data_IF_106450967132
#
_entry.id   IF_106450967132
#
_cell.length_a   1.000
_cell.length_b   1.000
_cell.length_c   1.000
_cell.angle_alpha   90.00
_cell.angle_beta   90.00
_cell.angle_gamma   90.00
#
_symmetry.space_group_name_H-M   'P 1'
#
loop_
_entity.id
_entity.type
_entity.pdbx_description
1 polymer ?
#
# COMPACT_ATOMS: atom_id res chain seq x y z
N UNK A 1 1.56 10.69 14.54
CA UNK A 1 2.02 9.34 14.64
C UNK A 1 1.52 8.37 15.44
N UNK A 2 1.06 7.53 14.45
CA UNK A 2 0.28 6.37 15.13
C UNK A 2 0.79 5.46 16.59
N UNK A 3 0.58 5.93 17.91
CA UNK A 3 1.06 4.80 18.58
C UNK A 3 0.12 3.69 18.96
N UNK A 4 1.11 2.46 18.27
CA UNK A 4 0.72 1.13 18.66
C UNK A 4 0.65 0.69 20.28
N UNK A 5 -0.21 0.11 20.16
CA UNK A 5 -0.33 -0.57 21.24
C UNK A 5 0.11 -1.62 21.70
N UNK A 6 0.69 -2.07 22.50
CA UNK A 6 2.30 -3.15 23.11
C UNK A 6 1.67 -4.28 22.43
N UNK A 7 -0.09 -4.80 22.49
CA UNK A 7 -0.65 -5.89 21.81
C UNK A 7 -0.08 -6.14 20.13
N UNK A 8 -0.54 -4.42 19.56
CA UNK A 8 -0.46 -4.93 18.35
C UNK A 8 1.03 -5.04 17.88
N UNK A 9 1.82 -4.27 18.55
CA UNK A 9 3.43 -4.57 18.68
C UNK A 9 3.96 -5.71 18.45
N UNK A 10 3.51 -6.92 19.45
CA UNK A 10 3.91 -8.26 19.91
C UNK A 10 2.95 -9.24 18.55
N UNK A 11 2.10 -8.94 18.15
CA UNK A 11 1.48 -9.29 16.92
C UNK A 11 2.35 -9.19 15.83
N UNK A 12 2.39 -7.88 15.40
CA UNK A 12 3.48 -7.61 13.85
C UNK A 12 4.98 -8.40 14.47
N UNK A 13 5.35 -8.38 15.51
CA UNK A 13 6.81 -9.51 15.68
C UNK A 13 6.11 -10.53 15.29
N UNK A 14 5.47 -11.53 16.13
CA UNK A 14 4.70 -12.47 15.32
C UNK A 14 4.38 -12.89 14.10
N UNK A 15 3.68 -12.00 13.63
CA UNK A 15 3.37 -11.97 11.89
C UNK A 15 4.59 -12.14 11.05
N UNK A 16 5.57 -11.27 11.43
CA UNK A 16 7.06 -11.14 11.20
C UNK A 16 7.93 -12.18 10.95
N UNK A 17 7.93 -12.54 11.95
CA UNK A 17 8.23 -14.45 11.52
C UNK A 17 7.44 -15.54 10.91
N UNK A 18 6.30 -15.30 10.93
CA UNK A 18 5.40 -16.37 10.16
C UNK A 18 5.36 -16.21 8.64
N UNK A 19 5.13 -14.31 7.98
CA UNK A 19 5.59 -14.06 6.94
C UNK A 19 6.06 -14.80 6.01
N UNK A 20 7.34 -15.09 6.78
CA UNK A 20 8.91 -15.64 6.01
C UNK A 20 9.29 -17.14 6.11
N UNK A 21 7.73 -17.85 6.59
CA UNK A 21 8.06 -19.06 6.89
C UNK A 21 8.01 -19.95 5.84
N UNK A 22 8.55 -20.74 5.17
CA UNK A 22 9.09 -21.58 4.41
C UNK A 22 7.66 -22.03 3.14
N UNK A 23 6.21 -22.85 4.43
CA UNK A 23 5.16 -23.22 3.77
C UNK A 23 4.21 -21.90 3.75
N UNK A 24 4.69 -20.35 3.99
CA UNK A 24 3.89 -19.39 3.74
C UNK A 24 4.11 -18.74 2.15
N UNK A 25 5.71 -19.13 1.84
CA UNK A 25 6.21 -18.61 0.58
C UNK A 25 5.65 -19.66 -0.26
N UNK A 26 5.68 -21.03 0.02
CA UNK A 26 5.19 -22.62 -0.60
C UNK A 26 3.80 -21.99 -1.24
N UNK A 27 2.48 -21.68 0.04
CA UNK A 27 1.85 -20.60 -0.50
C UNK A 27 1.31 -20.16 -1.66
N UNK A 28 2.54 -19.13 -1.56
CA UNK A 28 2.21 -17.88 -2.43
C UNK A 28 2.87 -18.34 -3.97
N UNK A 29 3.57 -19.24 -3.87
CA UNK A 29 4.15 -19.96 -4.75
C UNK A 29 3.32 -21.00 -6.20
N UNK A 30 2.69 -21.53 -5.24
CA UNK A 30 1.57 -22.51 -5.45
C UNK A 30 0.38 -21.82 -5.80
N UNK A 31 0.31 -20.91 -5.66
CA UNK A 31 -1.44 -20.28 -6.09
C UNK A 31 -0.80 -19.40 -6.98
N UNK A 32 0.26 -19.15 -6.84
CA UNK A 32 0.74 -17.90 -8.04
C UNK A 32 0.64 -16.58 -7.39
N UNK A 33 -0.01 -16.14 -6.52
CA UNK A 33 -0.75 -15.26 -5.51
C UNK A 33 -0.34 -15.22 -4.49
N UNK A 34 -0.43 -13.73 -4.34
CA UNK A 34 -0.15 -13.09 -2.72
C UNK A 34 -1.04 -13.90 -1.78
N UNK A 35 -0.68 -13.59 0.02
CA UNK A 35 -2.22 -14.63 0.54
C UNK A 35 -3.23 -13.36 0.42
N UNK A 36 -2.90 -11.97 0.59
CA UNK A 36 -3.89 -11.27 0.91
C UNK A 36 -5.28 -11.06 -0.16
N UNK A 37 -4.64 -12.18 -1.37
CA UNK A 37 -5.92 -12.45 -2.49
C UNK A 37 -6.20 -13.65 -2.48
N UNK A 38 -5.85 -14.63 -1.70
CA UNK A 38 -6.55 -16.33 -1.09
C UNK A 38 -7.65 -15.65 -0.03
N UNK A 39 -8.57 -16.78 -0.61
CA UNK A 39 -9.87 -16.79 0.70
C UNK A 39 -8.88 -17.16 2.35
N UNK A 40 -9.33 -16.83 2.94
CA UNK A 40 -9.18 -17.10 4.27
C UNK A 40 -8.92 -18.39 4.51
N UNK A 41 -9.83 -19.79 4.47
CA UNK A 41 -9.73 -20.96 4.50
C UNK A 41 -8.26 -21.59 3.40
N UNK A 42 -7.62 -20.93 2.43
CA UNK A 42 -6.83 -21.67 1.95
C UNK A 42 -5.67 -21.54 2.90
N UNK A 43 -4.92 -20.80 3.47
CA UNK A 43 -3.89 -19.87 4.16
C UNK A 43 -3.99 -19.91 5.44
N UNK A 44 -5.22 -19.79 6.05
CA UNK A 44 -5.35 -19.07 7.69
C UNK A 44 -4.92 -21.08 8.54
N UNK A 45 -5.69 -22.25 7.84
CA UNK A 45 -5.01 -23.78 8.65
C UNK A 45 -3.55 -23.66 8.40
N UNK A 46 -3.02 -23.12 8.02
CA UNK A 46 -1.62 -23.33 8.15
C UNK A 46 -0.65 -22.86 9.01
N UNK A 47 -1.37 -21.50 9.24
CA UNK A 47 -0.95 -20.58 10.30
C UNK A 47 -1.45 -21.44 11.75
N UNK A 48 -2.88 -21.87 11.52
CA UNK A 48 -3.02 -22.75 12.66
C UNK A 48 -2.65 -23.81 12.94
N UNK A 49 -1.85 -24.77 12.11
CA UNK A 49 -1.12 -26.20 12.41
C UNK A 49 0.06 -25.33 13.03
N UNK A 50 0.60 -24.03 12.76
CA UNK A 50 1.78 -23.88 12.58
C UNK A 50 2.27 -23.36 14.34
N UNK A 51 1.07 -22.52 14.55
CA UNK A 51 0.88 -22.01 15.55
C UNK A 51 0.03 -23.17 16.79
N UNK A 52 -0.12 -24.13 16.35
CA UNK A 52 -1.20 -25.11 17.10
C UNK A 52 -0.41 -26.08 18.08
N UNK A 53 1.13 -26.01 18.62
CA UNK A 53 0.99 -26.41 20.37
C UNK A 53 -0.07 -26.02 20.70
N UNK A 54 -1.25 -26.61 21.20
CA UNK A 54 -2.20 -27.04 21.90
C UNK A 54 -2.42 -25.72 23.16
N UNK A 55 -1.98 -24.82 22.59
CA UNK A 55 -2.16 -23.68 24.26
C UNK A 55 -2.40 -22.41 23.52
N UNK A 56 -2.70 -21.83 22.53
CA UNK A 56 -2.86 -20.58 21.98
C UNK A 56 -3.97 -20.51 21.33
N UNK A 57 -5.00 -19.39 22.64
CA UNK A 57 -6.43 -19.31 22.03
C UNK A 57 -6.67 -19.00 21.07
N UNK A 58 -8.05 -19.39 20.27
CA UNK A 58 -8.55 -19.25 19.13
C UNK A 58 -8.42 -17.41 18.44
N UNK A 59 -8.72 -16.82 19.58
CA UNK A 59 -9.00 -15.58 19.57
C UNK A 59 -7.54 -14.58 18.82
N UNK A 60 -6.44 -15.34 19.35
CA UNK A 60 -4.92 -14.81 19.53
C UNK A 60 -4.24 -15.39 17.98
N UNK A 61 -5.06 -16.58 17.42
CA UNK A 61 -4.87 -16.68 16.13
C UNK A 61 -5.36 -15.74 14.85
N UNK A 62 -6.60 -15.63 15.13
CA UNK A 62 -7.33 -15.07 14.40
C UNK A 62 -6.49 -13.42 14.65
N UNK A 63 -6.40 -12.53 15.30
CA UNK A 63 -5.56 -12.06 15.37
C UNK A 63 -3.76 -11.67 14.30
N UNK A 64 -3.53 -12.94 14.69
CA UNK A 64 -1.95 -12.90 13.72
C UNK A 64 -2.48 -13.39 12.84
N UNK A 65 -3.58 -14.27 12.31
CA UNK A 65 -3.87 -14.09 10.84
C UNK A 65 -4.04 -13.02 10.58
N UNK A 66 -5.08 -12.14 11.18
CA UNK A 66 -5.48 -10.62 10.69
C UNK A 66 -4.00 -9.61 10.01
N UNK A 67 -3.14 -10.12 11.12
CA UNK A 67 -2.14 -8.60 10.51
C UNK A 67 -1.03 -9.65 9.66
N UNK A 68 -0.98 -11.31 9.85
CA UNK A 68 0.03 -11.11 8.47
C UNK A 68 -1.17 -10.59 7.02
N UNK A 69 -2.40 -10.82 6.83
CA UNK A 69 -2.79 -10.83 5.93
C UNK A 69 -3.09 -9.45 5.43
N UNK A 70 -2.91 -7.91 6.64
CA UNK A 70 -2.03 -7.02 6.41
C UNK A 70 -0.97 -6.86 5.78
N UNK A 71 0.28 -6.74 6.58
CA UNK A 71 0.94 -7.45 5.92
C UNK A 71 1.62 -7.58 4.83
N UNK A 72 0.74 -8.69 3.99
CA UNK A 72 0.91 -9.71 2.46
C UNK A 72 0.86 -8.41 1.53
N UNK A 73 -0.33 -7.39 2.11
CA UNK A 73 -0.64 -6.12 1.69
C UNK A 73 0.45 -5.19 1.27
N UNK A 74 0.93 -4.96 2.38
CA UNK A 74 2.60 -4.22 2.37
C UNK A 74 3.48 -4.81 1.75
N UNK A 75 3.64 -6.04 1.38
CA UNK A 75 4.61 -6.89 0.73
C UNK A 75 4.59 -6.65 -0.81
N UNK A 76 3.00 -7.02 -1.37
CA UNK A 76 2.26 -6.54 -2.61
C UNK A 76 2.93 -5.38 -2.92
N UNK A 77 2.09 -4.28 -2.14
CA UNK A 77 2.99 -2.78 -2.59
C UNK A 77 4.11 -2.45 -2.81
N UNK A 78 5.04 -2.98 -2.23
CA UNK A 78 6.70 -3.20 -2.41
C UNK A 78 6.74 -3.96 -3.73
N UNK A 79 6.13 -4.96 -3.97
CA UNK A 79 6.18 -5.66 -5.15
C UNK A 79 5.68 -5.00 -6.34
N UNK A 80 4.92 -4.40 -6.43
CA UNK A 80 4.32 -3.88 -7.75
C UNK A 80 5.26 -2.49 -8.02
N UNK A 81 5.55 -1.73 -6.79
CA UNK A 81 6.45 -0.49 -7.04
C UNK A 81 7.67 -0.69 -7.52
N UNK A 82 8.38 -2.02 -7.79
CA UNK A 82 9.40 -2.57 -8.03
C UNK A 82 9.30 -3.67 -8.83
N UNK A 83 7.88 -4.03 -9.42
CA UNK A 83 7.82 -4.98 -10.37
C UNK A 83 9.14 -4.63 -11.88
N UNK A 84 9.22 -3.39 -12.13
CA UNK A 84 10.53 -2.57 -13.22
C UNK A 84 11.41 -2.52 -12.84
N UNK A 85 11.67 -3.16 -11.91
CA UNK A 85 13.77 -3.10 -11.22
C UNK A 85 13.69 -4.40 -12.05
N UNK A 86 13.42 -5.32 -10.99
CA UNK A 86 13.84 -6.72 -11.06
C UNK A 86 14.10 -7.70 -12.26
N UNK A 87 14.81 -8.13 -12.41
CA UNK A 87 14.59 -8.82 -13.99
C UNK A 87 13.73 -10.07 -13.36
N UNK A 88 13.70 -11.08 -12.35
CA UNK A 88 13.43 -12.38 -12.11
C UNK A 88 12.25 -11.48 -11.27
N UNK A 89 10.99 -12.13 -11.12
CA UNK A 89 10.01 -12.04 -9.67
C UNK A 89 10.33 -12.54 -8.85
N UNK A 90 10.96 -14.22 -8.97
CA UNK A 90 11.40 -14.87 -7.88
C UNK A 90 11.91 -13.83 -6.45
N UNK A 91 13.27 -13.24 -7.60
CA UNK A 91 13.86 -12.43 -6.64
C UNK A 91 12.46 -11.36 -5.70
N UNK A 92 11.67 -10.98 -6.45
CA UNK A 92 10.90 -9.71 -5.47
C UNK A 92 9.68 -10.66 -4.77
N UNK A 93 9.02 -11.70 -4.67
CA UNK A 93 9.11 -13.01 -3.54
C UNK A 93 9.61 -13.48 -2.50
N UNK A 94 10.69 -13.41 -2.57
CA UNK A 94 11.80 -13.73 -1.61
C UNK A 94 12.97 -12.73 -0.68
N UNK A 95 13.05 -11.32 -1.21
CA UNK A 95 13.61 -10.72 -0.56
C UNK A 95 13.39 -10.71 1.06
N UNK A 96 14.81 -10.88 1.91
CA UNK A 96 14.36 -9.97 3.29
C UNK A 96 14.18 -8.51 3.28
N UNK A 97 12.65 -8.81 3.61
CA UNK A 97 11.74 -7.21 3.56
C UNK A 97 12.30 -7.10 5.15
N UNK A 98 12.63 -5.73 5.23
CA UNK A 98 13.09 -4.87 7.01
C UNK A 98 11.64 -4.87 7.48
N UNK A 99 11.09 -4.92 8.27
CA UNK A 99 9.75 -4.39 8.98
C UNK A 99 9.89 -3.38 10.01
N UNK A 100 8.92 -2.50 9.92
CA UNK A 100 8.66 -1.48 11.00
C UNK A 100 7.85 -2.45 12.23
N UNK A 101 7.99 -1.60 13.09
CA UNK A 101 7.34 -1.99 14.44
C UNK A 101 5.39 -2.17 14.40
N UNK A 102 5.20 -1.19 13.38
CA UNK A 102 3.66 -1.15 12.83
C UNK A 102 3.26 -2.38 11.88
N UNK A 103 4.56 -2.74 10.91
CA UNK A 103 3.59 -4.21 10.28
C UNK A 103 4.14 -3.31 9.19
N UNK A 104 4.62 -2.00 8.82
CA UNK A 104 5.12 -1.66 7.57
C UNK A 104 6.25 -1.82 6.91
N UNK A 105 6.69 -1.80 6.10
CA UNK A 105 8.31 -1.98 5.45
C UNK A 105 8.54 -1.19 5.67
N UNK A 106 10.10 -1.45 5.78
CA UNK A 106 11.28 -0.36 6.38
C UNK A 106 11.56 -0.09 4.79
N UNK A 107 11.08 0.67 4.00
CA UNK A 107 12.00 0.64 2.72
C UNK A 107 12.84 0.94 2.36
N UNK A 108 13.57 1.79 3.38
CA UNK A 108 15.01 2.24 3.08
C UNK A 108 16.05 1.06 3.51
N UNK A 109 15.69 0.87 4.72
CA UNK A 109 16.56 -0.56 5.35
C UNK A 109 16.59 -1.39 4.40
N UNK A 110 15.26 -1.40 3.82
CA UNK A 110 15.00 -3.05 2.90
C UNK A 110 15.96 -2.99 1.50
N UNK A 111 15.99 -1.40 0.66
CA UNK A 111 16.47 -1.37 -0.38
C UNK A 111 18.20 -1.41 -0.06
N UNK A 112 18.39 -0.36 1.29
CA UNK A 112 19.83 -0.55 1.63
C UNK A 112 20.08 -2.33 1.66
N UNK A 113 19.90 -3.15 1.89
CA UNK A 113 20.47 -4.61 2.20
C UNK A 113 20.22 -5.04 1.05
N UNK A 114 19.43 -5.16 -0.05
CA UNK A 114 19.04 -5.63 -1.04
C UNK A 114 20.29 -4.83 -2.33
N UNK A 115 20.60 -3.56 -2.06
CA UNK A 115 22.02 -2.80 -2.64
C UNK A 115 22.85 -3.81 -2.89
N UNK A 116 23.25 -4.08 -1.04
CA UNK A 116 24.38 -4.54 -0.77
C UNK A 116 24.70 -5.73 -0.99
N UNK A 117 23.79 -6.69 -1.05
CA UNK A 117 23.52 -8.27 -1.73
C UNK A 117 24.29 -8.28 -2.85
N UNK A 118 25.14 -9.41 -2.75
CA UNK A 118 25.86 -10.00 -4.21
C UNK A 118 25.39 -10.93 -4.81
N UNK A 119 24.10 -11.58 -4.00
CA UNK A 119 23.08 -12.64 -4.49
C UNK A 119 21.81 -11.90 -5.95
N UNK A 120 22.06 -10.75 -5.90
CA UNK A 120 20.95 -9.82 -6.79
C UNK A 120 22.40 -8.91 -8.16
N UNK A 121 21.71 -9.22 -8.96
CA UNK A 121 22.53 -8.70 -10.16
C UNK A 121 22.88 -7.56 -10.21
N UNK A 122 23.75 -6.94 -11.03
CA UNK A 122 24.79 -5.63 -10.75
C UNK A 122 23.41 -4.84 -11.21
N UNK A 123 23.07 -4.71 -12.46
CA UNK A 123 22.20 -4.44 -13.34
C UNK A 123 20.73 -4.12 -12.24
N UNK A 124 20.46 -4.61 -11.86
CA UNK A 124 19.10 -5.00 -10.86
C UNK A 124 19.58 -4.24 -9.30
N UNK A 125 20.57 -4.11 -9.19
CA UNK A 125 21.12 -3.54 -7.87
C UNK A 125 20.91 -1.99 -8.01
N UNK A 126 21.74 -1.55 -8.92
CA UNK A 126 22.08 -0.25 -9.93
C UNK A 126 20.79 0.30 -9.92
N UNK A 127 20.26 -0.14 -10.80
CA UNK A 127 18.10 0.33 -10.84
C UNK A 127 17.61 0.49 -9.44
N UNK A 128 18.07 0.00 -8.46
CA UNK A 128 17.52 -0.28 -7.28
C UNK A 128 17.73 1.00 -6.70
N UNK A 129 19.05 1.30 -6.15
CA UNK A 129 19.84 2.58 -6.06
C UNK A 129 19.69 3.27 -6.59
N UNK A 130 19.12 3.74 -7.88
CA UNK A 130 18.48 4.82 -8.55
C UNK A 130 17.53 5.07 -7.91
N UNK A 131 16.44 4.09 -8.00
CA UNK A 131 15.11 3.79 -7.60
C UNK A 131 14.80 4.90 -6.20
N UNK A 132 15.63 4.64 -4.81
CA UNK A 132 16.30 5.03 -3.85
C UNK A 132 16.94 5.97 -3.73
N UNK A 133 17.83 6.58 -4.66
CA UNK A 133 18.65 7.97 -4.57
C UNK A 133 20.46 7.10 -4.08
N UNK A 134 20.68 6.15 -3.65
CA UNK A 134 22.00 5.92 -3.44
C UNK A 134 23.34 6.55 -3.80
N UNK A 135 23.49 7.43 -3.76
CA UNK A 135 24.76 7.80 -4.58
C UNK A 135 25.58 7.33 -4.56
N UNK A 136 26.48 6.94 -3.80
CA UNK A 136 27.83 6.74 -3.30
C UNK A 136 27.48 4.89 -3.70
N UNK A 137 26.29 4.07 -4.21
CA UNK A 137 26.05 3.02 -4.44
C UNK A 137 26.28 3.38 -6.14
N UNK A 138 25.10 4.19 -6.49
CA UNK A 138 25.08 4.27 -8.34
C UNK A 138 26.65 4.28 -8.94
N UNK A 139 27.10 5.41 -8.23
CA UNK A 139 28.71 5.77 -8.98
C UNK A 139 29.56 4.31 -8.61
N UNK A 140 29.55 4.07 -7.71
CA UNK A 140 30.25 2.34 -7.73
C UNK A 140 29.71 1.68 -8.35
N UNK A 141 28.62 1.41 -8.74
CA UNK A 141 27.75 -0.10 -9.55
C UNK A 141 28.03 0.69 -11.32
N UNK A 142 28.04 2.14 -11.39
CA UNK A 142 27.73 2.65 -12.85
C UNK A 142 29.11 2.11 -13.22
N UNK A 143 30.57 2.65 -12.41
CA UNK A 143 31.91 2.48 -12.94
C UNK A 143 31.69 0.76 -12.64
N UNK A 144 31.14 -0.31 -12.56
CA UNK A 144 30.86 -1.53 -12.79
C UNK A 144 30.63 -2.58 -13.91
N UNK A 145 29.29 -1.03 -14.80
CA UNK A 145 28.90 -2.16 -15.64
C UNK A 145 29.64 -1.54 -17.07
N UNK A 146 29.84 -2.37 -17.80
CA UNK A 146 30.63 -2.52 -19.13
C UNK A 146 29.76 -1.75 -20.04
N UNK A 147 31.11 -0.89 -20.64
CA UNK A 147 30.41 0.42 -21.73
C UNK A 147 29.39 -0.51 -22.81
N UNK A 148 29.49 -1.75 -23.20
CA UNK A 148 28.49 -2.26 -24.18
C UNK A 148 26.74 -2.36 -23.87
N UNK A 149 26.89 -2.78 -22.18
CA UNK A 149 25.82 -3.15 -21.58
C UNK A 149 24.70 -2.17 -21.25
N UNK A 150 25.20 -0.64 -21.10
CA UNK A 150 25.13 0.87 -20.54
C UNK A 150 23.55 0.55 -21.74
N UNK A 151 23.55 0.56 -22.68
CA UNK A 151 22.43 0.79 -23.81
C UNK A 151 21.26 -0.14 -23.41
N UNK A 152 21.73 -1.36 -23.53
CA UNK A 152 20.93 -2.37 -22.90
C UNK A 152 20.23 -2.07 -21.52
N UNK A 153 20.81 -1.46 -20.57
CA UNK A 153 20.37 -1.01 -19.53
C UNK A 153 19.42 -0.06 -19.42
N UNK A 154 19.89 0.76 -20.01
CA UNK A 154 19.14 2.01 -19.95
C UNK A 154 17.84 2.01 -21.33
N UNK A 155 18.00 0.81 -22.47
CA UNK A 155 16.30 0.60 -22.83
C UNK A 155 16.24 -0.97 -22.29
N UNK A 156 16.72 -1.44 -21.41
CA UNK A 156 15.41 -2.48 -20.37
C UNK A 156 14.71 -1.64 -19.54
N UNK A 157 15.42 -0.58 -18.91
CA UNK A 157 14.20 0.29 -18.32
C UNK A 157 13.31 1.25 -18.99
N UNK A 158 13.76 1.70 -19.95
CA UNK A 158 12.73 2.69 -20.67
C UNK A 158 11.34 2.33 -20.99
N UNK A 159 10.90 0.92 -21.52
CA UNK A 159 10.13 0.37 -21.55
C UNK A 159 9.31 -0.14 -20.60
N UNK A 160 9.97 -0.27 -19.18
CA UNK A 160 9.25 -0.44 -17.65
C UNK A 160 9.12 0.12 -16.67
N UNK A 161 9.55 1.09 -16.92
CA UNK A 161 8.92 1.78 -15.51
C UNK A 161 9.46 3.25 -15.69
N UNK A 162 9.33 4.31 -14.43
CA UNK A 162 9.87 5.62 -14.19
C UNK A 162 11.40 5.27 -14.04
N UNK A 163 11.85 4.48 -12.98
CA UNK A 163 13.10 4.27 -13.05
C UNK A 163 14.30 4.28 -14.18
N UNK A 164 13.32 3.89 -15.25
CA UNK A 164 14.17 4.14 -16.34
C UNK A 164 14.62 5.67 -16.49
N UNK A 165 13.41 6.25 -16.49
CA UNK A 165 13.87 8.47 -16.83
C UNK A 165 14.44 8.49 -14.83
N UNK A 166 14.61 7.47 -14.93
CA UNK A 166 15.74 8.23 -13.11
C UNK A 166 17.42 7.48 -13.41
N UNK A 167 17.64 6.43 -14.21
CA UNK A 167 18.84 6.28 -14.83
C UNK A 167 19.07 7.35 -15.71
N UNK A 168 18.08 7.51 -16.20
CA UNK A 168 18.23 8.73 -17.68
C UNK A 168 19.05 9.76 -17.20
N UNK A 169 18.32 10.26 -16.20
CA UNK A 169 18.13 11.52 -15.33
C UNK A 169 19.59 11.43 -15.20
N UNK A 170 20.12 10.46 -13.94
CA UNK A 170 21.01 9.93 -13.33
C UNK A 170 22.22 10.21 -14.04
N UNK A 171 22.25 9.39 -15.43
CA UNK A 171 23.07 9.70 -16.69
C UNK A 171 23.22 10.76 -17.13
N UNK A 172 22.28 11.92 -17.29
CA UNK A 172 22.12 12.94 -17.62
C UNK A 172 22.71 14.08 -16.80
N UNK A 173 22.22 14.01 -15.53
CA UNK A 173 22.90 14.54 -13.96
C UNK A 173 24.20 14.30 -13.92
N UNK A 174 25.30 13.42 -14.16
CA UNK A 174 26.62 13.07 -14.03
C UNK A 174 26.98 14.44 -15.19
N UNK A 175 26.55 14.61 -16.51
CA UNK A 175 27.02 15.36 -17.24
C UNK A 175 26.32 16.72 -17.27
N UNK A 176 25.24 17.13 -16.78
CA UNK A 176 24.93 18.36 -16.48
C UNK A 176 25.30 19.24 -14.68
N UNK A 177 25.95 19.69 -15.38
CA UNK A 177 26.37 20.85 -14.06
C UNK A 177 25.74 21.51 -13.30
N UNK A 178 24.61 21.81 -14.06
CA UNK A 178 23.53 22.74 -14.14
C UNK A 178 22.75 22.54 -12.46
N UNK A 179 22.70 23.93 -11.56
CA UNK A 179 21.65 23.34 -10.37
C UNK A 179 20.52 23.64 -10.72
N UNK A 180 19.66 24.50 -11.59
CA UNK A 180 18.32 24.60 -12.19
C UNK A 180 17.72 23.39 -12.62
N UNK A 181 18.82 22.92 -14.13
CA UNK A 181 18.20 21.27 -14.13
C UNK A 181 18.23 20.43 -12.97
N UNK A 182 18.87 20.34 -12.18
CA UNK A 182 18.41 19.26 -10.86
C UNK A 182 17.00 19.78 -10.11
N UNK A 183 16.47 20.90 -10.33
CA UNK A 183 14.88 21.37 -9.61
C UNK A 183 13.95 20.97 -10.91
N UNK A 184 14.31 20.97 -12.06
CA UNK A 184 13.54 20.41 -13.06
C UNK A 184 12.75 19.10 -12.84
N UNK A 185 13.88 18.30 -12.78
CA UNK A 185 14.21 16.54 -12.62
C UNK A 185 13.77 16.36 -11.41
N UNK A 186 13.67 17.15 -10.11
CA UNK A 186 12.72 16.76 -8.70
C UNK A 186 11.72 16.98 -8.82
N UNK A 187 11.28 17.64 -10.02
CA UNK A 187 9.69 18.05 -10.16
C UNK A 187 9.19 17.17 -11.00
N UNK A 188 9.65 16.72 -12.27
CA UNK A 188 9.09 15.44 -13.10
C UNK A 188 9.24 14.20 -12.09
N UNK A 189 10.05 13.94 -11.41
CA UNK A 189 10.24 12.71 -10.29
C UNK A 189 9.07 12.60 -9.81
N UNK A 190 8.10 13.83 -9.42
CA UNK A 190 6.89 13.56 -8.42
C UNK A 190 5.69 13.40 -9.62
N UNK A 191 5.79 13.14 -11.07
CA UNK A 191 4.82 13.28 -11.30
C UNK A 191 4.67 11.70 -12.15
N UNK A 192 5.92 10.73 -11.50
CA UNK A 192 6.01 9.52 -10.81
C UNK A 192 4.55 9.05 -10.40
N UNK A 193 3.70 8.47 -10.76
CA UNK A 193 2.48 8.09 -9.95
C UNK A 193 2.58 7.15 -8.69
N UNK A 194 4.38 6.46 -8.99
CA UNK A 194 4.42 4.98 -8.07
C UNK A 194 5.96 6.08 -7.68
N UNK A 195 5.94 7.18 -7.28
CA UNK A 195 7.73 7.44 -6.33
C UNK A 195 7.69 6.87 -5.63
N UNK A 196 8.55 6.62 -5.23
CA UNK A 196 9.36 5.57 -3.96
C UNK A 196 9.14 6.96 -2.50
N UNK A 197 8.57 6.61 -1.80
CA UNK A 197 8.44 7.58 -0.21
C UNK A 197 10.18 7.81 -0.48
N UNK A 198 10.71 6.85 -0.78
CA UNK A 198 12.25 7.59 0.07
C UNK A 198 12.91 8.55 -0.71
N UNK A 199 12.42 8.40 -2.08
CA UNK A 199 12.59 9.65 -3.58
C UNK A 199 11.86 10.77 -2.82
N UNK A 200 10.60 10.86 -2.80
CA UNK A 200 10.27 12.12 -1.97
C UNK A 200 10.94 12.35 -0.88
N UNK A 201 11.10 11.76 0.19
CA UNK A 201 11.81 12.29 1.36
C UNK A 201 13.08 12.91 0.92
N UNK A 202 13.89 12.33 -0.18
CA UNK A 202 14.84 12.36 -0.35
C UNK A 202 15.17 14.45 -1.01
N UNK A 203 14.04 14.81 -1.90
CA UNK A 203 13.86 15.60 -2.06
C UNK A 203 13.16 16.70 -1.49
N UNK A 204 12.47 16.17 -0.59
CA UNK A 204 11.09 16.97 0.08
C UNK A 204 12.35 17.97 1.22
N UNK A 205 13.12 17.19 1.73
CA UNK A 205 13.95 17.80 2.75
C UNK A 205 14.76 18.80 2.17
N UNK A 206 15.42 18.95 0.59
CA UNK A 206 15.98 20.32 -0.14
C UNK A 206 14.74 21.40 -0.68
N UNK A 207 13.57 20.78 -0.68
CA UNK A 207 12.41 21.70 -1.18
C UNK A 207 12.46 22.80 -0.40
N UNK A 208 12.67 24.17 -0.85
CA UNK A 208 11.70 25.63 0.07
C UNK A 208 10.26 25.41 0.41
N UNK A 209 9.97 25.51 1.81
CA UNK A 209 9.01 25.79 2.14
C UNK A 209 8.02 25.48 1.12
N UNK A 210 7.10 26.57 0.62
CA UNK A 210 5.94 26.53 -0.79
C UNK A 210 6.05 25.51 -1.07
N UNK A 211 7.69 25.01 -1.70
CA UNK A 211 7.13 23.89 -2.45
C UNK A 211 7.12 22.43 -2.45
N UNK A 212 7.58 22.27 -0.43
CA UNK A 212 6.80 21.19 0.13
C UNK A 212 5.37 21.32 0.56
N UNK A 213 4.88 22.25 0.44
CA UNK A 213 3.76 22.64 0.84
C UNK A 213 2.68 22.01 -0.26
N UNK A 214 2.98 22.80 -1.51
CA UNK A 214 2.40 22.48 -3.03
C UNK A 214 2.54 20.94 -2.95
N UNK A 215 3.39 20.02 -2.82
CA UNK A 215 3.81 18.84 -3.22
C UNK A 215 3.06 17.87 -1.84
N UNK A 216 3.12 18.33 -1.10
CA UNK A 216 1.96 17.35 0.11
C UNK A 216 0.30 17.34 -0.21
N UNK A 217 0.44 18.32 -0.83
CA UNK A 217 -0.88 19.12 -1.03
C UNK A 217 -1.00 17.82 -2.37
N UNK A 218 -0.54 18.12 -3.35
CA UNK A 218 -0.45 17.37 -4.19
C UNK A 218 -0.53 15.82 -4.24
N UNK A 219 0.20 15.08 -2.98
CA UNK A 219 0.11 13.71 -2.84
C UNK A 219 -0.80 13.79 -1.96
N UNK A 220 -1.50 14.16 -1.14
CA UNK A 220 -2.83 13.92 -1.08
C UNK A 220 -3.83 13.56 -1.88
N UNK A 221 -3.86 15.15 -3.07
CA UNK A 221 -4.93 14.51 -3.51
C UNK A 221 -4.98 13.39 -5.06
N UNK A 222 -3.75 13.08 -5.10
CA UNK A 222 -3.42 11.86 -5.89
C UNK A 222 -3.60 10.69 -5.47
N UNK A 223 -3.32 10.64 -3.84
CA UNK A 223 -3.86 9.52 -3.34
C UNK A 223 -2.95 7.93 -3.76
N UNK A 224 -1.89 8.15 -3.34
CA UNK A 224 -0.67 7.07 -3.57
C UNK A 224 -0.49 6.59 -1.99
N UNK A 225 -1.07 5.65 -1.54
CA UNK A 225 -1.39 5.38 -0.09
C UNK A 225 -0.13 5.77 0.97
N UNK A 226 0.46 5.00 0.37
CA UNK A 226 1.96 5.14 0.92
C UNK A 226 2.46 6.61 1.22
N UNK A 227 2.91 7.05 0.55
CA UNK A 227 3.11 8.69 0.26
C UNK A 227 2.31 9.46 0.95
N UNK A 228 1.02 9.58 0.95
CA UNK A 228 0.07 10.63 1.74
C UNK A 228 0.33 10.15 3.11
N UNK A 229 0.14 8.95 3.35
CA UNK A 229 0.30 8.35 4.96
C UNK A 229 2.09 9.04 5.49
N UNK A 230 2.62 9.38 4.54
CA UNK A 230 4.22 9.40 4.91
C UNK A 230 3.95 11.00 5.01
N UNK A 231 3.13 11.19 4.27
CA UNK A 231 3.30 13.16 3.97
C UNK A 231 2.50 13.30 5.26
N UNK A 232 1.35 12.92 5.26
CA UNK A 232 0.76 13.21 7.01
C UNK A 232 0.94 13.59 8.00
N UNK A 233 2.03 12.13 8.21
CA UNK A 233 3.02 11.58 9.40
C UNK A 233 3.67 13.07 10.08
N UNK A 234 4.37 13.55 9.09
CA UNK A 234 4.81 14.99 8.97
C UNK A 234 4.64 16.68 9.27
N UNK A 235 3.15 16.32 8.80
CA UNK A 235 2.48 17.76 9.15
C UNK A 235 2.51 17.47 10.73
N UNK A 236 2.51 18.95 10.67
CA UNK A 236 1.98 19.29 12.07
C UNK A 236 0.13 19.26 12.15
N UNK A 237 -0.41 19.02 13.80
CA UNK A 237 -1.31 19.30 13.53
C UNK A 237 -2.85 20.03 12.91
N UNK A 238 -2.38 21.76 12.70
CA UNK A 238 -2.86 22.20 12.54
C UNK A 238 -2.98 21.88 10.47
N UNK A 239 -2.09 21.85 10.28
CA UNK A 239 -1.70 21.20 8.92
C UNK A 239 -2.43 19.98 8.20
N UNK A 240 -2.79 19.01 8.76
CA UNK A 240 -3.15 18.05 8.70
C UNK A 240 -4.90 17.72 8.88
N UNK A 241 -5.06 18.68 9.66
CA UNK A 241 -6.60 19.38 9.65
C UNK A 241 -6.99 20.57 8.61
N UNK A 242 -6.30 20.98 8.27
CA UNK A 242 -6.44 22.10 6.89
C UNK A 242 -6.21 20.31 5.72
N UNK A 243 -5.74 19.68 5.72
CA UNK A 243 -5.79 18.38 4.81
C UNK A 243 -7.04 17.85 4.70
N UNK A 244 -7.29 17.41 5.91
CA UNK A 244 -8.61 16.61 6.13
C UNK A 244 -9.79 17.98 5.77
N UNK A 245 -10.08 18.99 5.93
CA UNK A 245 -10.60 19.64 5.34
C UNK A 245 -10.94 20.19 4.08
N UNK A 246 -9.79 20.01 3.25
CA UNK A 246 -9.60 20.07 2.19
C UNK A 246 -10.00 18.79 1.35
N UNK A 247 -10.01 17.94 1.40
CA UNK A 247 -9.51 16.37 0.95
C UNK A 247 -10.14 15.44 2.04
N UNK A 248 -11.56 15.71 1.93
CA UNK A 248 -12.01 14.32 3.40
C UNK A 248 -11.79 12.86 2.70
N UNK A 249 -12.64 12.97 1.45
CA UNK A 249 -12.47 11.59 0.98
C UNK A 249 -11.13 10.81 0.95
N UNK A 250 -9.74 11.36 0.40
CA UNK A 250 -8.84 11.18 0.22
C UNK A 250 -7.88 10.62 1.78
N UNK A 251 -8.24 11.72 2.60
CA UNK A 251 -7.57 11.49 3.88
C UNK A 251 -8.18 10.59 4.81
N UNK A 252 -9.82 10.55 4.71
CA UNK A 252 -10.24 9.23 5.42
C UNK A 252 -10.47 7.70 4.83
N UNK A 253 -10.17 8.00 3.05
CA UNK A 253 -9.91 6.46 2.78
C UNK A 253 -8.03 5.96 3.27
N UNK A 254 -7.19 7.44 3.47
CA UNK A 254 -6.05 6.79 3.98
C UNK A 254 -6.08 5.61 5.48
N UNK A 255 -7.15 6.60 6.38
CA UNK A 255 -7.29 5.74 7.87
C UNK A 255 -7.83 4.58 7.65
N UNK A 256 -8.65 4.33 6.57
CA UNK A 256 -8.93 2.85 6.27
C UNK A 256 -8.23 1.31 6.23
N UNK A 257 -6.98 1.90 5.81
CA UNK A 257 -5.66 1.06 5.70
C UNK A 257 -5.10 0.23 7.23
N UNK A 258 -4.40 -0.60 6.91
CA UNK A 258 -3.45 -0.91 7.69
C UNK A 258 -2.46 0.50 8.06
N UNK A 259 -2.06 1.23 9.28
CA UNK A 259 -2.19 0.46 10.56
C UNK A 259 -3.00 2.05 11.34
N UNK A 260 -3.69 2.82 10.17
CA UNK A 260 -4.15 4.00 10.54
C UNK A 260 -5.67 3.90 10.77
N UNK A 261 -6.54 3.16 11.29
CA UNK A 261 -7.84 3.20 11.54
C UNK A 261 -8.34 3.72 12.62
N UNK A 262 -7.43 3.76 13.64
CA UNK A 262 -7.60 4.32 14.73
C UNK A 262 -7.86 5.88 14.70
N UNK A 263 -7.53 6.31 13.73
CA UNK A 263 -7.57 8.05 13.24
C UNK A 263 -8.76 8.12 12.45
N UNK A 264 -9.49 7.14 11.88
CA UNK A 264 -10.47 7.17 11.34
C UNK A 264 -11.82 7.83 11.99
N UNK A 265 -12.45 7.48 12.68
CA UNK A 265 -13.83 7.90 13.36
C UNK A 265 -13.65 9.41 13.93
N UNK A 266 -12.19 10.13 14.22
CA UNK A 266 -12.37 10.96 15.17
C UNK A 266 -12.42 11.93 13.81
N UNK A 267 -11.09 11.28 12.72
CA UNK A 267 -11.06 12.80 11.33
C UNK A 267 -12.18 12.86 11.12
N UNK A 268 -13.84 11.67 10.64
CA UNK A 268 -15.24 11.69 10.06
C UNK A 268 -15.51 12.54 10.99
N UNK A 269 -15.66 12.66 12.22
CA UNK A 269 -16.26 13.41 12.94
C UNK A 269 -16.27 14.77 12.97
N UNK A 270 -14.64 15.30 12.85
CA UNK A 270 -14.62 16.94 12.17
C UNK A 270 -15.30 17.20 10.78
N UNK A 271 -14.93 16.13 9.54
CA UNK A 271 -15.78 16.55 8.63
C UNK A 271 -17.43 16.25 8.23
N UNK A 272 -17.69 15.33 8.88
CA UNK A 272 -19.17 14.90 8.85
C UNK A 272 -20.26 15.95 8.36
N UNK A 273 -19.80 17.30 8.52
CA UNK A 273 -20.99 18.27 7.84
C UNK A 273 -20.72 18.78 6.52
N UNK A 274 -19.11 18.89 6.33
CA UNK A 274 -18.84 19.34 5.33
C UNK A 274 -18.22 17.95 4.00
N UNK A 275 -18.54 16.69 4.29
CA UNK A 275 -18.24 15.72 3.44
C UNK A 275 -19.00 15.79 2.40
N UNK A 276 -18.98 15.93 0.97
CA UNK A 276 -19.82 15.86 -0.02
C UNK A 276 -20.42 14.65 -0.13
N UNK A 277 -21.88 14.49 -0.38
CA UNK A 277 -22.74 13.13 -0.54
C UNK A 277 -21.88 11.72 -0.83
N UNK A 278 -21.04 12.16 -2.60
CA UNK A 278 -20.55 11.47 -3.51
C UNK A 278 -19.29 10.84 -2.19
N UNK A 279 -18.53 11.82 -1.98
CA UNK A 279 -17.52 11.64 -0.95
C UNK A 279 -17.28 10.14 0.34
N UNK A 280 -18.96 10.28 0.69
CA UNK A 280 -19.46 9.82 2.57
C UNK A 280 -19.97 8.38 1.41
N UNK A 281 -20.40 8.59 0.40
CA UNK A 281 -21.04 7.39 -0.37
C UNK A 281 -19.71 6.44 -1.14
N UNK A 282 -18.95 7.03 -1.31
CA UNK A 282 -17.81 6.20 -1.90
C UNK A 282 -16.88 5.35 -0.68
N UNK A 283 -17.11 6.37 0.70
CA UNK A 283 -16.41 5.56 1.85
C UNK A 283 -16.94 4.30 2.33
N UNK A 284 -18.23 4.12 2.32
CA UNK A 284 -19.33 3.42 2.17
C UNK A 284 -18.80 1.96 1.58
N UNK A 285 -19.07 2.36 0.51
CA UNK A 285 -18.40 1.57 -0.48
C UNK A 285 -16.86 0.98 -0.55
N UNK A 286 -15.81 1.90 0.05
CA UNK A 286 -14.73 1.42 0.61
C UNK A 286 -14.87 0.73 1.86
N UNK A 287 -15.59 0.66 2.33
CA UNK A 287 -15.87 0.09 3.67
C UNK A 287 -16.24 -1.26 3.53
N UNK A 288 -17.58 -1.44 2.97
CA UNK A 288 -18.11 -2.85 2.86
C UNK A 288 -17.34 -3.54 1.59
N UNK A 289 -16.70 -2.90 0.36
CA UNK A 289 -15.87 -3.83 -0.54
C UNK A 289 -14.96 -4.46 -0.59
N UNK A 290 -14.31 -3.61 -0.13
CA UNK A 290 -12.55 -3.58 -0.06
C UNK A 290 -12.85 -4.09 1.71
N UNK A 291 -13.57 -4.10 2.64
CA UNK A 291 -12.98 -4.84 3.93
C UNK A 291 -14.10 -5.58 4.40
N UNK A 292 -14.88 -5.31 4.45
CA UNK A 292 -16.14 -6.52 4.96
C UNK A 292 -16.54 -6.86 4.40
N UNK A 293 -16.77 -6.80 2.82
CA UNK A 293 -17.13 -8.24 1.97
C UNK A 293 -15.87 -9.41 1.81
N UNK A 294 -14.45 -8.39 1.33
CA UNK A 294 -13.30 -9.83 1.44
C UNK A 294 -12.73 -10.03 2.85
N UNK A 295 -13.26 -10.23 4.17
CA UNK A 295 -13.10 -11.06 5.39
C UNK A 295 -12.22 -9.95 5.98
N UNK A 296 -11.52 -8.85 5.49
CA UNK A 296 -10.89 -7.93 6.46
C UNK A 296 -11.30 -8.01 7.97
N UNK A 297 -10.17 -8.43 9.17
CA UNK A 297 -10.37 -8.82 10.71
C UNK A 297 -8.87 -7.83 11.18
N UNK A 298 -8.06 -6.95 10.37
CA UNK A 298 -6.64 -5.88 11.07
C UNK A 298 -7.96 -4.78 11.77
N UNK A 299 -9.18 -4.60 11.93
CA UNK A 299 -10.29 -3.75 12.12
C UNK A 299 -10.93 -4.57 12.61
N UNK A 300 -12.15 -3.82 13.66
CA UNK A 300 -13.71 -4.07 12.99
C UNK A 300 -14.27 -2.67 12.55
N UNK A 301 -14.45 -3.31 11.16
CA UNK A 301 -14.92 -2.26 9.97
C UNK A 301 -16.59 -2.39 10.47
N UNK A 302 -16.91 -3.25 10.84
CA UNK A 302 -18.56 -3.34 11.07
C UNK A 302 -18.69 -2.25 11.91
N UNK A 303 -18.22 -1.93 13.01
CA UNK A 303 -18.46 -1.38 13.99
C UNK A 303 -17.91 -0.02 13.83
N UNK A 304 -16.46 -0.14 12.89
CA UNK A 304 -15.98 1.50 12.08
C UNK A 304 -17.57 1.95 11.43
N UNK A 305 -17.90 1.34 10.45
CA UNK A 305 -18.87 1.56 9.85
C UNK A 305 -20.56 1.82 10.34
N UNK A 306 -20.19 1.18 11.56
CA UNK A 306 -21.75 1.78 12.27
C UNK A 306 -21.43 3.13 13.04
N UNK A 307 -20.35 3.31 13.68
CA UNK A 307 -20.14 4.51 13.84
C UNK A 307 -20.36 5.55 13.31
N UNK A 308 -19.29 5.75 11.93
CA UNK A 308 -19.66 6.51 10.46
C UNK A 308 -20.63 6.18 10.02
N UNK A 309 -21.79 5.24 10.21
CA UNK A 309 -22.72 5.44 9.41
C UNK A 309 -23.85 6.83 10.52
N UNK A 310 -23.77 6.10 11.81
CA UNK A 310 -24.75 6.71 12.76
C UNK A 310 -24.26 8.85 13.02
N UNK A 311 -22.98 8.53 12.88
CA UNK A 311 -22.55 10.51 13.22
C UNK A 311 -22.39 11.03 11.58
N UNK A 312 -22.49 10.26 10.95
CA UNK A 312 -22.51 10.73 9.34
C UNK A 312 -24.51 11.87 9.40
N UNK A 313 -24.00 13.13 8.56
CA UNK A 313 -24.90 14.12 8.53
C UNK A 313 -26.06 13.40 7.73
N UNK A 314 -27.14 13.90 7.77
CA UNK A 314 -28.05 13.35 7.41
C UNK A 314 -29.16 13.26 6.01
N UNK A 315 -28.48 14.31 5.61
CA UNK A 315 -28.30 14.59 3.69
C UNK A 315 -27.54 14.04 3.32
N UNK A 316 -26.74 13.60 3.73
CA UNK A 316 -25.47 12.30 3.49
C UNK A 316 -26.12 10.83 3.11
N UNK A 317 -26.85 10.57 4.54
CA UNK A 317 -27.83 9.44 4.48
C UNK A 317 -28.56 9.20 3.72
N UNK A 318 -29.47 10.13 3.48
CA UNK A 318 -30.80 10.00 2.59
C UNK A 318 -29.98 9.77 0.96
N UNK A 319 -28.58 10.52 0.68
CA UNK A 319 -28.04 10.16 -0.57
C UNK A 319 -27.57 8.54 -0.90
N UNK A 320 -26.98 8.30 0.29
CA UNK A 320 -27.03 7.01 0.28
C UNK A 320 -28.03 6.20 0.11
N UNK A 321 -29.35 6.20 0.60
CA UNK A 321 -30.50 5.20 0.74
C UNK A 321 -31.09 5.58 -1.05
N UNK A 322 -30.32 5.92 -1.81
CA UNK A 322 -31.00 6.04 -3.55
C UNK A 322 -30.19 5.01 -3.62
N UNK A 323 -28.88 4.98 -3.36
CA UNK A 323 -27.48 3.87 -3.98
C UNK A 323 -28.07 2.37 -4.10
N UNK A 324 -27.61 1.41 -5.12
CA UNK A 324 -27.81 -0.26 -4.31
C UNK A 324 -27.19 -0.70 -3.44
N UNK A 325 -25.93 0.14 -2.78
CA UNK A 325 -25.08 -0.12 -1.82
C UNK A 325 -25.78 -0.16 -0.30
N UNK A 326 -27.12 0.53 -0.45
CA UNK A 326 -27.67 0.94 0.97
C UNK A 326 -28.85 -0.72 1.42
N UNK A 327 -29.24 -1.39 0.39
CA UNK A 327 -29.23 -2.71 0.96
C UNK A 327 -28.56 -3.74 2.20
N UNK A 328 -27.38 -3.49 1.15
CA UNK A 328 -26.15 -4.28 2.19
C UNK A 328 -25.91 -3.83 3.32
N UNK A 329 -25.54 -2.46 3.28
CA UNK A 329 -25.39 -1.53 4.54
C UNK A 329 -26.48 -1.96 5.47
N UNK A 330 -27.96 -1.76 5.09
CA UNK A 330 -29.00 -2.02 6.14
C UNK A 330 -28.76 -3.48 7.01
N UNK A 331 -28.23 -4.83 5.92
CA UNK A 331 -27.69 -5.85 6.52
C UNK A 331 -27.15 -5.59 7.56
N UNK A 332 -25.64 -4.94 7.00
CA UNK A 332 -24.60 -5.18 7.89
C UNK A 332 -24.95 -4.33 9.45
N UNK A 333 -25.49 -3.22 8.92
CA UNK A 333 -26.13 -2.01 10.13
C UNK A 333 -26.88 -3.18 11.57
N UNK A 334 -27.82 -3.58 11.18
CA UNK A 334 -28.67 -4.60 11.84
C UNK A 334 -28.14 -5.82 12.66
N UNK A 335 -27.31 -6.33 12.05
CA UNK A 335 -26.40 -7.11 12.74
C UNK A 335 -27.43 -8.55 12.08
N UNK A 336 -28.25 -8.70 11.64
CA UNK A 336 -29.02 -9.68 11.24
C UNK A 336 -28.45 -10.39 9.51
N UNK A 337 -28.21 -12.07 10.11
CA UNK A 337 -28.13 -12.77 9.08
C UNK A 337 -26.50 -12.06 7.81
N UNK A 338 -25.97 -11.35 8.38
CA UNK A 338 -24.83 -10.86 7.57
C UNK A 338 -23.42 -12.10 7.13
N UNK A 339 -23.76 -12.82 8.91
CA UNK A 339 -22.57 -14.08 8.06
C UNK A 339 -23.66 -15.31 7.46
N UNK A 340 -24.75 -15.51 7.47
CA UNK A 340 -25.44 -16.69 6.55
C UNK A 340 -25.48 -16.21 5.03
N UNK A 341 -25.65 -14.59 4.83
CA UNK A 341 -26.16 -13.79 3.35
C UNK A 341 -24.14 -14.42 2.87
N UNK A 342 -23.06 -13.95 3.57
CA UNK A 342 -22.01 -13.94 3.04
C UNK A 342 -21.56 -15.19 2.52
N UNK A 343 -22.16 -16.37 2.89
CA UNK A 343 -21.82 -17.96 2.82
C UNK A 343 -23.26 -18.26 1.42
N UNK A 344 -24.32 -17.87 1.44
CA UNK A 344 -25.01 -18.00 0.05
C UNK A 344 -24.54 -17.05 -1.01
N UNK A 345 -23.55 -16.17 -0.99
CA UNK A 345 -22.95 -15.73 -2.08
C UNK A 345 -23.10 -14.24 -2.02
N UNK A 346 -22.59 -13.23 -2.41
CA UNK A 346 -23.25 -11.59 -2.51
C UNK A 346 -23.88 -11.67 -4.29
N UNK A 347 -24.88 -11.56 -4.18
CA UNK A 347 -25.68 -11.01 -5.68
C UNK A 347 -24.56 -10.25 -6.85
N UNK A 348 -24.23 -11.63 -8.30
CA UNK A 348 -23.34 -10.63 -9.15
C UNK A 348 -24.01 -9.34 -9.18
N UNK A 349 -25.07 -8.42 -9.20
CA UNK A 349 -24.90 -7.13 -9.48
C UNK A 349 -23.97 -6.42 -8.82
N UNK A 350 -23.76 -6.48 -7.38
CA UNK A 350 -23.14 -6.05 -6.53
C UNK A 350 -21.11 -6.26 -6.93
N UNK A 351 -21.00 -7.50 -7.20
CA UNK A 351 -19.65 -7.61 -7.92
C UNK A 351 -19.37 -6.94 -8.88
N UNK A 352 -20.43 -6.50 -10.00
CA UNK A 352 -19.45 -5.82 -11.39
C UNK A 352 -19.36 -4.05 -10.96
N UNK A 353 -20.52 -3.88 -9.71
CA UNK A 353 -19.76 -2.19 -9.29
C UNK A 353 -17.99 -2.44 -8.80
N UNK A 354 -18.16 -3.04 -7.72
CA UNK A 354 -16.70 -3.13 -6.73
C UNK A 354 -15.76 -4.27 -8.32
N UNK A 355 -16.37 -4.65 -9.54
CA UNK A 355 -15.79 -5.42 -10.36
C UNK A 355 -15.04 -4.34 -10.94
N UNK A 356 -15.24 -2.67 -11.41
CA UNK A 356 -14.40 -1.92 -11.57
C UNK A 356 -12.75 -1.84 -11.02
N UNK A 357 -13.12 -2.12 -9.56
CA UNK A 357 -11.63 -2.08 -8.76
C UNK A 357 -11.27 -3.32 -9.07
N UNK A 358 -12.04 -4.62 -8.43
CA UNK A 358 -11.13 -5.53 -8.93
C UNK A 358 -11.14 -5.75 -10.51
N UNK A 359 -11.19 -5.10 -11.36
CA UNK A 359 -10.85 -5.28 -12.61
C UNK A 359 -9.54 -4.32 -13.08
N UNK A 360 -9.42 -3.54 -11.87
CA UNK A 360 -7.98 -3.11 -11.88
C UNK A 360 -7.11 -3.96 -11.10
N UNK A 361 -7.44 -4.52 -10.47
CA UNK A 361 -6.55 -6.04 -9.60
C UNK A 361 -6.84 -7.39 -10.72
N UNK A 362 -7.74 -7.06 -11.40
CA UNK A 362 -7.88 -8.68 -11.91
C UNK A 362 -7.20 -7.97 -13.62
N UNK A 363 -7.06 -6.73 -14.03
CA UNK A 363 -6.03 -6.61 -14.87
C UNK A 363 -4.72 -6.59 -14.52
N UNK A 364 -4.32 -5.68 -13.32
CA UNK A 364 -2.53 -6.21 -12.85
C UNK A 364 -2.58 -7.70 -12.17
N UNK A 365 -3.51 -8.45 -12.16
CA UNK A 365 -3.57 -10.37 -12.02
C UNK A 365 -3.48 -10.53 -12.99
N UNK A 366 -4.26 -9.98 -14.38
CA UNK A 366 -4.18 -10.33 -15.99
C UNK A 366 -2.62 -9.94 -16.70
N UNK A 367 -2.24 -8.81 -16.28
CA UNK A 367 -0.93 -8.47 -16.67
C UNK A 367 0.10 -9.19 -15.76
N UNK A 368 0.24 -9.95 -15.08
CA UNK A 368 0.65 -10.87 -14.27
C UNK A 368 0.53 -12.52 -14.86
N UNK A 369 -0.49 -12.38 -15.37
CA UNK A 369 -0.63 -13.57 -15.86
C UNK A 369 -0.57 -14.10 -17.43
N UNK A 370 -0.62 -12.65 -18.12
CA UNK A 370 -0.64 -13.06 -19.38
C UNK A 370 1.19 -12.58 -20.41
N UNK A 371 1.74 -12.66 -19.66
CA UNK A 371 2.92 -12.55 -20.80
C UNK A 371 4.10 -13.55 -20.33
N UNK A 372 3.99 -14.69 -19.79
CA UNK A 372 4.43 -15.88 -20.04
C UNK A 372 4.07 -16.62 -21.31
N UNK A 373 4.52 -16.39 -22.42
CA UNK A 373 4.67 -17.40 -23.44
C UNK A 373 5.81 -17.12 -23.80
#
# INVERSE_FOLDING_TARGET
>A
MIILTLRQMALVKIATYFIRAPEILDLEEKYQCKLYLLPDHKWEHVIYQKLSPSSCPTALLNDIAAAIRAMSVENWYWVLDHLGIFSSRRILFCMPLSWNTDGTINRIKTADTLIQSQGIDLVDRFALACNYWCWHEIEEFWKGIPDNEYEAVLLKYKKKSSTARDVHMIYQFNFIKDRNLRYSCQLWALESKWTCITRFNRVFDHLPFEKRLELETESVKFAHMPLVRHCLSRMDEQRRLQMLQQYPYQVLRIYLFWPCQALFTDAAAIVKDSLPNRSFLKLIHTVICQKILPGWRDCDYVDLLRRFWREGAEHCKEYVKGDGIFEILTVILEGKGFRTHLRSGVPRRYLTHAGTLTENTRRCINLTMLNDN
#
